data_IF_523635409367
#
_entry.id   IF_523635409367
#
_cell.length_a   1.000
_cell.length_b   1.000
_cell.length_c   1.000
_cell.angle_alpha   90.00
_cell.angle_beta   90.00
_cell.angle_gamma   90.00
#
_symmetry.space_group_name_H-M   'P 1'
#
loop_
_entity.id
_entity.type
_entity.pdbx_description
1 polymer ?
#
# COMPACT_ATOMS: atom_id res chain seq x y z
N UNK A 1 0.54 17.69 -15.50
CA UNK A 1 0.88 18.13 -13.95
C UNK A 1 0.70 16.94 -12.83
N UNK A 2 1.90 15.87 -12.43
CA UNK A 2 1.08 14.92 -11.52
C UNK A 2 0.99 15.78 -9.79
N UNK A 3 -0.39 15.27 -9.61
CA UNK A 3 -0.40 15.53 -8.18
C UNK A 3 0.21 15.45 -7.34
N UNK A 4 0.60 16.03 -5.86
CA UNK A 4 1.06 15.44 -4.92
C UNK A 4 1.18 14.21 -4.26
N UNK A 5 0.14 13.52 -4.53
CA UNK A 5 -0.30 12.38 -3.82
C UNK A 5 0.30 11.27 -5.20
N UNK A 6 0.17 11.81 -6.18
CA UNK A 6 1.14 10.75 -7.61
C UNK A 6 2.42 10.94 -7.43
N UNK A 7 2.98 12.36 -7.18
CA UNK A 7 4.49 11.75 -6.77
C UNK A 7 5.01 11.26 -5.77
N UNK A 8 4.17 11.22 -4.53
CA UNK A 8 4.12 10.51 -2.82
C UNK A 8 4.27 9.18 -3.48
N UNK A 9 3.19 8.46 -4.26
CA UNK A 9 2.86 6.89 -4.46
C UNK A 9 4.17 6.77 -5.48
N UNK A 10 4.75 7.42 -6.26
CA UNK A 10 5.70 6.85 -6.91
C UNK A 10 7.05 6.90 -6.64
N UNK A 11 7.32 7.65 -5.79
CA UNK A 11 8.61 8.12 -5.35
C UNK A 11 8.85 6.44 -3.72
N UNK A 12 7.99 6.43 -3.15
CA UNK A 12 7.52 5.47 -2.52
C UNK A 12 8.04 3.73 -3.04
N UNK A 13 6.78 3.97 -3.84
CA UNK A 13 6.90 2.37 -4.99
C UNK A 13 8.44 2.31 -5.53
N UNK A 14 9.17 3.54 -5.83
CA UNK A 14 10.52 3.20 -6.12
C UNK A 14 11.66 2.59 -5.02
N UNK A 15 11.27 3.20 -3.59
CA UNK A 15 11.82 3.10 -2.46
C UNK A 15 11.86 1.52 -1.88
N UNK A 16 10.54 1.29 -2.19
CA UNK A 16 9.89 -0.89 -1.89
C UNK A 16 10.91 -1.26 -3.22
N UNK A 17 11.09 -0.96 -4.03
CA UNK A 17 11.76 -1.92 -5.11
C UNK A 17 13.17 -1.68 -4.69
N UNK A 18 13.94 -0.76 -4.04
CA UNK A 18 14.92 -0.86 -3.99
C UNK A 18 15.46 -0.93 -2.47
N UNK A 19 14.67 -1.43 -1.63
CA UNK A 19 14.79 -1.74 -0.22
C UNK A 19 14.55 -3.65 -0.53
N UNK A 20 14.30 -3.94 -1.70
CA UNK A 20 14.21 -5.75 -1.79
C UNK A 20 15.32 -6.50 -1.84
N UNK A 21 16.62 -5.68 -2.49
CA UNK A 21 18.15 -6.53 -2.51
C UNK A 21 18.27 -6.57 -0.95
N UNK A 22 17.68 -6.68 0.66
CA UNK A 22 17.92 -6.78 1.69
C UNK A 22 17.47 -7.85 2.34
N UNK A 23 16.27 -8.48 1.73
CA UNK A 23 15.24 -9.19 2.37
C UNK A 23 14.88 -10.51 1.49
N UNK A 24 15.97 -11.14 0.56
CA UNK A 24 15.76 -12.09 -0.24
C UNK A 24 15.35 -13.54 0.78
N UNK A 25 14.53 -13.81 0.44
CA UNK A 25 13.90 -14.98 0.72
C UNK A 25 12.73 -15.61 1.57
N UNK A 26 12.25 -14.46 2.07
CA UNK A 26 10.80 -14.32 3.38
C UNK A 26 9.96 -13.72 2.44
N UNK A 27 8.27 -14.37 2.83
CA UNK A 27 7.34 -13.21 1.87
C UNK A 27 7.18 -12.78 3.40
N UNK A 28 6.50 -11.67 3.04
CA UNK A 28 5.47 -10.71 4.53
C UNK A 28 4.59 -11.12 5.18
N UNK A 29 4.68 -11.55 6.30
CA UNK A 29 3.40 -11.85 7.25
C UNK A 29 2.57 -10.68 7.43
N UNK A 30 2.97 -9.91 7.59
CA UNK A 30 2.25 -8.53 7.66
C UNK A 30 2.77 -6.78 6.93
N UNK A 31 1.47 -6.60 6.57
CA UNK A 31 1.67 -5.04 5.90
C UNK A 31 0.96 -4.04 6.56
N UNK A 32 1.44 -3.09 7.50
CA UNK A 32 0.70 -1.63 7.98
C UNK A 32 1.05 -1.05 7.12
N UNK A 33 -0.05 0.02 6.81
CA UNK A 33 0.00 1.33 5.86
C UNK A 33 -0.62 2.34 7.27
N UNK A 34 0.26 2.93 8.05
CA UNK A 34 -0.33 4.19 8.69
C UNK A 34 0.16 5.40 8.58
N UNK A 35 -0.10 6.42 9.68
CA UNK A 35 0.83 7.61 9.58
C UNK A 35 -0.29 8.79 9.97
N UNK A 36 -0.52 9.75 8.93
CA UNK A 36 -1.03 10.70 9.43
C UNK A 36 -2.92 10.23 8.65
N UNK A 37 -3.42 10.57 7.75
CA UNK A 37 -4.92 10.04 6.79
C UNK A 37 -4.22 9.13 5.58
N UNK A 38 -3.68 8.00 5.69
CA UNK A 38 -3.87 6.78 4.25
C UNK A 38 -4.92 6.95 3.17
N UNK A 39 -6.34 7.26 4.06
CA UNK A 39 -7.29 7.18 2.96
C UNK A 39 -7.60 8.72 2.16
N UNK A 40 -7.13 9.43 2.49
CA UNK A 40 -6.74 11.00 1.77
C UNK A 40 -5.98 10.37 0.36
N UNK A 41 -5.33 9.46 0.36
CA UNK A 41 -5.18 8.97 -1.20
C UNK A 41 -6.37 7.95 -1.77
N UNK A 42 -6.86 7.66 -3.12
CA UNK A 42 -7.53 7.57 -3.45
C UNK A 42 -7.32 5.85 -3.03
N UNK A 43 -8.45 5.44 -2.99
CA UNK A 43 -7.92 3.42 -2.82
C UNK A 43 -7.08 2.87 -4.08
N UNK A 44 -7.19 3.00 -4.94
CA UNK A 44 -6.63 2.54 -6.19
C UNK A 44 -4.93 2.83 -6.07
N UNK A 45 -4.97 3.97 -5.24
CA UNK A 45 -3.02 4.11 -5.60
C UNK A 45 -2.86 3.42 -3.99
N UNK A 46 -3.71 3.22 -2.93
CA UNK A 46 -2.83 2.52 -2.04
C UNK A 46 -3.19 1.01 -2.09
N UNK A 47 -4.07 0.40 -3.47
CA UNK A 47 -4.03 -0.44 -3.93
C UNK A 47 -2.50 -1.07 -4.84
N UNK A 48 -2.20 -0.16 -5.60
CA UNK A 48 -0.91 0.00 -6.39
C UNK A 48 0.30 0.43 -5.18
N UNK A 49 -0.13 0.74 -4.07
CA UNK A 49 1.26 0.36 -3.28
C UNK A 49 1.28 -0.73 -2.80
N UNK A 50 0.19 -1.64 -2.60
CA UNK A 50 0.32 -2.83 -1.92
C UNK A 50 0.87 -3.74 -3.31
N UNK A 51 -0.03 -3.94 -3.75
CA UNK A 51 0.45 -4.75 -5.34
C UNK A 51 2.26 -4.71 -5.90
N UNK A 52 2.99 -3.41 -5.50
CA UNK A 52 4.47 -3.21 -5.15
C UNK A 52 4.88 -3.84 -3.95
N UNK A 53 4.38 -4.16 -3.07
CA UNK A 53 4.78 -4.98 -1.43
C UNK A 53 4.77 -6.05 -2.49
N UNK A 54 3.64 -6.76 -2.95
CA UNK A 54 3.24 -8.24 -3.36
C UNK A 54 4.51 -8.39 -4.74
N UNK A 55 4.57 -7.57 -5.38
CA UNK A 55 5.33 -8.11 -6.15
C UNK A 55 7.04 -7.95 -6.13
N UNK A 56 7.28 -7.50 -5.43
CA UNK A 56 8.46 -6.91 -4.00
C UNK A 56 8.86 -8.36 -3.53
N UNK A 57 8.21 -8.53 -2.69
CA UNK A 57 8.50 -9.19 -1.23
C UNK A 57 7.45 -10.71 -1.03
N UNK A 58 6.48 -10.62 -1.78
CA UNK A 58 5.60 -11.70 -1.95
C UNK A 58 4.65 -11.17 -0.31
N UNK A 59 3.76 -11.99 -0.76
CA UNK A 59 2.96 -12.00 1.15
C UNK A 59 3.04 -13.88 1.18
N UNK A 60 3.08 -14.25 2.59
CA UNK A 60 2.67 -15.21 3.15
C UNK A 60 0.97 -15.50 2.71
N UNK A 61 0.39 -17.00 2.72
CA UNK A 61 -1.35 -17.45 2.56
C UNK A 61 -2.29 -16.51 3.32
N UNK A 62 -1.94 -16.29 4.50
CA UNK A 62 -2.62 -15.28 5.64
C UNK A 62 -1.80 -14.15 6.38
N UNK A 63 -1.29 -13.36 5.63
CA UNK A 63 -0.86 -12.55 5.50
C UNK A 63 -2.12 -11.10 6.77
N UNK A 64 -1.19 -10.42 6.95
CA UNK A 64 -2.29 -9.29 7.93
C UNK A 64 -1.72 -8.23 6.88
N UNK A 65 -2.93 -7.11 6.29
CA UNK A 65 -2.86 -6.38 5.92
C UNK A 65 -3.95 -5.44 6.14
N UNK A 66 -3.42 -3.99 7.19
CA UNK A 66 -4.21 -3.33 7.85
C UNK A 66 -3.67 -2.03 7.26
N UNK A 67 -4.40 -1.12 7.23
CA UNK A 67 -4.54 0.45 6.43
C UNK A 67 -5.53 1.19 7.99
N UNK A 68 -5.00 2.40 8.49
CA UNK A 68 -5.66 3.20 9.02
C UNK A 68 -6.67 4.62 8.03
N UNK A 69 -7.73 4.78 8.51
CA UNK A 69 -9.08 5.41 7.67
C UNK A 69 -9.57 6.41 9.03
N UNK A 70 -9.41 7.35 8.08
CA UNK A 70 -10.71 8.24 8.75
C UNK A 70 -11.82 8.58 8.17
N UNK A 71 -12.79 8.26 8.85
CA UNK A 71 -14.34 7.98 8.23
C UNK A 71 -15.01 8.88 6.82
N UNK A 72 -14.34 10.35 7.40
CA UNK A 72 -14.50 11.19 6.42
C UNK A 72 -14.28 11.61 5.33
N UNK A 73 -12.92 10.51 4.43
CA UNK A 73 -11.77 10.32 3.84
C UNK A 73 -12.14 8.60 3.20
N UNK A 74 -13.09 7.71 3.12
CA UNK A 74 -13.47 6.77 2.80
C UNK A 74 -14.75 6.61 2.47
N UNK A 75 -15.08 6.25 1.57
CA UNK A 75 -16.41 5.19 1.35
C UNK A 75 -16.46 3.64 0.57
N UNK A 76 -18.32 3.47 0.81
CA UNK A 76 -18.15 1.69 0.73
C UNK A 76 -17.46 1.39 -0.64
N UNK A 77 -17.29 2.42 -1.82
CA UNK A 77 -16.36 1.51 -2.82
C UNK A 77 -15.07 1.24 -2.88
N UNK A 78 -14.52 2.59 -1.93
CA UNK A 78 -12.87 2.00 -1.56
C UNK A 78 -12.79 1.21 -0.68
N UNK A 79 -13.51 0.95 0.09
CA UNK A 79 -13.71 -0.72 1.05
C UNK A 79 -13.32 -1.28 0.17
N UNK A 80 -14.55 -1.68 -1.00
CA UNK A 80 -14.53 -2.55 -1.82
C UNK A 80 -13.00 -2.84 -2.44
N UNK A 81 -13.02 -1.51 -3.27
CA UNK A 81 -11.51 -1.89 -3.75
C UNK A 81 -10.35 -2.19 -3.20
N UNK A 82 -10.06 -1.65 -1.31
CA UNK A 82 -9.26 -2.33 -0.66
C UNK A 82 -8.87 -3.78 -0.24
N UNK A 83 -10.44 -4.30 -0.36
CA UNK A 83 -10.75 -5.83 0.12
C UNK A 83 -10.03 -6.71 -0.77
N UNK A 84 -10.37 -6.15 -1.91
CA UNK A 84 -9.96 -7.47 -3.16
C UNK A 84 -8.78 -7.03 -3.73
#
# INVERSE_FOLDING_TARGET
MQSLHGRYCTALQKEIRTHHRKQQGTPLATLFIGGGTPTVLRAKQLSEIIDTCDQVYGFEPDAEISIEANPGTIDVADLQILRD
#
